data_IF_370295308010
#
_entry.id   IF_370295308010
#
_cell.length_a   1.000
_cell.length_b   1.000
_cell.length_c   1.000
_cell.angle_alpha   90.00
_cell.angle_beta   90.00
_cell.angle_gamma   90.00
#
_symmetry.space_group_name_H-M   'P 1'
#
loop_
_entity.id
_entity.type
_entity.pdbx_description
1 polymer ?
#
# COMPACT_ATOMS: atom_id res chain seq x y z
N UNK A 1 -8.56 -11.61 -10.51
CA UNK A 1 -10.39 -11.91 -9.44
C UNK A 1 -10.67 -10.86 -8.70
N UNK A 2 -11.75 -10.60 -9.26
CA UNK A 2 -12.53 -9.10 -9.01
C UNK A 2 -11.91 -8.71 -7.43
N UNK A 3 -11.57 -9.81 -6.45
CA UNK A 3 -11.11 -8.97 -5.30
C UNK A 3 -10.02 -8.83 -5.25
N UNK A 4 -9.04 -9.19 -6.10
CA UNK A 4 -7.64 -8.41 -6.51
C UNK A 4 -7.87 -6.93 -6.87
N UNK A 5 -8.91 -6.38 -7.74
CA UNK A 5 -9.09 -5.19 -8.27
C UNK A 5 -9.56 -4.41 -6.97
N UNK A 6 -10.29 -5.00 -5.57
CA UNK A 6 -10.81 -3.72 -4.31
C UNK A 6 -9.76 -4.29 -3.98
N UNK A 7 -8.60 -4.87 -3.31
CA UNK A 7 -7.16 -4.61 -2.63
C UNK A 7 -7.67 -5.33 -1.51
N UNK A 8 -8.54 -6.37 -1.12
CA UNK A 8 -8.82 -6.56 -0.36
C UNK A 8 -8.22 -8.04 0.30
N UNK A 9 -7.40 -7.92 1.02
CA UNK A 9 -6.72 -9.71 1.75
C UNK A 9 -7.32 -10.89 2.01
N UNK A 10 -7.56 -11.67 1.13
CA UNK A 10 -7.64 -12.96 1.41
C UNK A 10 -7.34 -14.54 1.42
N UNK A 11 -7.34 -14.72 2.31
CA UNK A 11 -7.00 -16.65 2.31
C UNK A 11 -7.75 -17.71 1.56
N UNK A 12 -7.41 -18.18 0.54
CA UNK A 12 -7.57 -19.34 -0.09
C UNK A 12 -7.39 -20.70 -0.20
N UNK A 13 -8.73 -20.85 0.93
CA UNK A 13 -8.50 -22.35 1.40
C UNK A 13 -9.13 -23.17 0.32
N UNK A 14 -8.50 -24.77 -0.30
CA UNK A 14 -9.06 -25.60 -1.02
C UNK A 14 -9.25 -26.99 -0.10
N UNK A 15 -10.34 -27.27 0.20
CA UNK A 15 -10.56 -28.28 1.22
C UNK A 15 -11.23 -29.19 0.25
N UNK A 16 -10.36 -30.57 0.07
CA UNK A 16 -11.03 -31.82 -0.59
C UNK A 16 -11.84 -32.64 0.09
N UNK A 17 -13.42 -32.98 -0.13
CA UNK A 17 -14.37 -33.38 0.85
C UNK A 17 -14.67 -34.35 0.20
N UNK A 18 -14.50 -35.63 0.62
CA UNK A 18 -15.02 -36.82 -0.12
C UNK A 18 -16.01 -37.82 0.99
N UNK A 19 -17.27 -37.52 -0.18
CA UNK A 19 -18.97 -38.02 0.07
C UNK A 19 -19.53 -38.18 -0.41
N UNK A 20 -19.81 -39.81 -0.24
CA UNK A 20 -20.48 -40.23 -1.30
C UNK A 20 -19.83 -40.70 -2.45
N UNK A 21 -18.80 -41.24 -2.40
CA UNK A 21 -17.45 -42.07 -3.42
C UNK A 21 -17.41 -40.58 -4.27
N UNK A 22 -17.87 -39.61 -4.26
CA UNK A 22 -17.09 -38.14 -5.56
C UNK A 22 -16.35 -37.61 -4.53
N UNK A 23 -15.16 -37.19 -5.34
CA UNK A 23 -14.21 -35.75 -4.96
C UNK A 23 -14.89 -34.87 -5.44
N UNK A 24 -15.08 -33.57 -4.28
CA UNK A 24 -15.46 -32.70 -4.58
C UNK A 24 -14.40 -31.63 -3.95
N UNK A 25 -14.00 -30.81 -4.60
CA UNK A 25 -12.85 -29.74 -3.95
C UNK A 25 -14.07 -28.18 -3.18
N UNK A 26 -13.93 -27.93 -2.58
CA UNK A 26 -14.34 -26.37 -2.23
C UNK A 26 -13.36 -25.43 -1.99
N UNK A 27 -13.09 -24.50 -2.77
CA UNK A 27 -12.96 -23.06 -2.75
C UNK A 27 -13.68 -22.36 -1.47
N UNK A 28 -13.02 -22.00 -0.39
CA UNK A 28 -13.23 -21.47 0.12
C UNK A 28 -12.20 -19.80 -0.17
N UNK A 29 -12.80 -18.91 0.47
CA UNK A 29 -12.00 -17.51 0.58
C UNK A 29 -12.42 -16.44 1.52
N UNK A 30 -11.41 -16.47 2.75
CA UNK A 30 -11.34 -16.04 3.78
C UNK A 30 -10.71 -14.69 3.81
N UNK A 31 -12.33 -13.71 3.49
CA UNK A 31 -11.67 -12.01 3.85
C UNK A 31 -11.12 -11.62 5.05
N UNK A 32 -10.39 -11.13 5.48
CA UNK A 32 -10.32 -10.81 7.15
C UNK A 32 -10.05 -9.07 6.18
N UNK A 33 -11.04 -8.76 7.33
CA UNK A 33 -11.65 -7.13 7.15
C UNK A 33 -12.08 -6.96 8.40
N UNK A 34 -12.71 -5.60 8.72
CA UNK A 34 -13.57 -5.03 9.90
C UNK A 34 -14.58 -6.26 10.48
N UNK A 35 -15.03 -6.77 9.25
CA UNK A 35 -15.99 -7.77 10.05
C UNK A 35 -14.88 -9.29 8.74
N UNK A 36 -14.70 -10.48 9.59
CA UNK A 36 -14.37 -11.83 8.56
C UNK A 36 -15.48 -12.43 8.02
N UNK A 37 -15.18 -12.38 6.74
CA UNK A 37 -16.24 -12.85 5.91
C UNK A 37 -15.29 -13.98 5.07
N UNK A 38 -16.29 -15.26 4.92
CA UNK A 38 -16.26 -16.47 4.29
C UNK A 38 -16.66 -16.47 3.53
N UNK A 39 -16.43 -16.87 2.02
CA UNK A 39 -17.18 -16.64 1.18
C UNK A 39 -16.48 -18.42 0.48
N UNK A 40 -17.84 -19.49 0.14
CA UNK A 40 -17.84 -20.72 -0.08
C UNK A 40 -18.00 -20.56 -1.77
N UNK A 41 -17.19 -20.73 -2.83
CA UNK A 41 -17.43 -20.65 -4.54
C UNK A 41 -17.97 -21.95 -4.99
N UNK A 42 -18.85 -22.19 -5.45
CA UNK A 42 -19.62 -23.73 -6.21
C UNK A 42 -19.28 -23.47 -7.54
N UNK A 43 -19.08 -24.20 -8.09
CA UNK A 43 -19.28 -24.54 -9.43
C UNK A 43 -20.95 -24.55 -10.04
N UNK A 44 -20.87 -23.96 -10.98
CA UNK A 44 -22.70 -23.66 -11.14
C UNK A 44 -23.33 -24.81 -11.41
N UNK A 45 -22.50 -26.10 -11.80
CA UNK A 45 -23.34 -27.24 -11.91
C UNK A 45 -24.40 -27.47 -10.69
N UNK A 46 -23.80 -26.50 -9.55
CA UNK A 46 -24.37 -26.98 -7.79
C UNK A 46 -24.94 -25.64 -7.73
N UNK A 47 -25.79 -25.11 -7.99
CA UNK A 47 -26.77 -24.22 -7.85
C UNK A 47 -28.06 -24.61 -7.07
N UNK A 48 -28.53 -26.12 -8.05
CA UNK A 48 -29.77 -26.33 -7.79
C UNK A 48 -29.60 -27.31 -5.66
N UNK A 49 -28.11 -27.65 -5.58
CA UNK A 49 -27.85 -28.19 -4.09
C UNK A 49 -28.03 -27.61 -3.07
N UNK A 50 -28.92 -27.61 -2.10
CA UNK A 50 -29.17 -27.90 -0.85
C UNK A 50 -28.15 -27.91 -0.03
N UNK A 51 -27.02 -27.46 0.56
CA UNK A 51 -26.54 -27.18 1.35
C UNK A 51 -26.37 -26.72 2.60
N UNK A 52 -25.69 -27.58 3.56
CA UNK A 52 -26.12 -27.47 5.23
C UNK A 52 -25.21 -26.83 5.88
N UNK A 53 -25.21 -25.51 6.35
CA UNK A 53 -24.00 -24.63 7.24
C UNK A 53 -22.84 -26.11 7.80
N UNK A 54 -22.20 -25.77 8.05
CA UNK A 54 -20.92 -26.48 8.79
C UNK A 54 -20.82 -26.12 10.12
N UNK A 55 -21.70 -25.34 10.34
CA UNK A 55 -21.61 -24.34 11.78
C UNK A 55 -22.72 -24.91 12.61
N UNK A 56 -23.85 -24.89 12.59
CA UNK A 56 -25.33 -24.80 12.51
C UNK A 56 -25.85 -26.16 12.51
N UNK A 57 -25.46 -26.87 11.25
CA UNK A 57 -25.93 -27.85 10.55
C UNK A 57 -27.45 -28.22 9.81
N UNK A 58 -28.15 -26.83 9.79
CA UNK A 58 -28.95 -26.17 9.55
C UNK A 58 -29.24 -26.02 8.00
N UNK A 59 -29.94 -26.08 6.91
CA UNK A 59 -29.82 -25.80 5.78
C UNK A 59 -29.34 -24.29 5.73
N UNK A 60 -28.32 -23.87 4.56
CA UNK A 60 -28.17 -22.74 4.13
C UNK A 60 -29.15 -21.83 4.18
N UNK A 61 -29.85 -20.66 4.81
CA UNK A 61 -30.62 -19.78 4.21
C UNK A 61 -29.99 -19.10 3.07
N UNK A 62 -31.18 -18.60 2.04
CA UNK A 62 -31.02 -18.60 0.98
C UNK A 62 -31.35 -17.11 0.80
N UNK A 63 -30.40 -15.84 0.61
CA UNK A 63 -30.95 -14.25 0.30
C UNK A 63 -30.83 -13.84 -0.67
N UNK A 64 -31.61 -13.13 -1.65
CA UNK A 64 -31.50 -12.55 -3.16
C UNK A 64 -30.27 -11.35 -2.44
N UNK A 65 -29.61 -10.97 -3.40
CA UNK A 65 -28.71 -9.42 -3.21
C UNK A 65 -29.41 -8.23 -2.55
N UNK A 66 -30.46 -8.19 -2.89
CA UNK A 66 -31.85 -7.17 -2.48
C UNK A 66 -32.19 -7.67 -1.15
N UNK A 67 -32.02 -8.54 -0.32
CA UNK A 67 -32.53 -9.38 0.28
C UNK A 67 -31.35 -9.10 1.57
N UNK A 68 -29.82 -9.38 1.09
CA UNK A 68 -28.56 -9.03 1.77
C UNK A 68 -28.92 -7.80 2.18
N UNK A 69 -28.76 -6.75 0.90
CA UNK A 69 -28.78 -5.02 1.11
C UNK A 69 -29.33 -4.76 2.30
N UNK A 70 -30.74 -5.42 2.25
CA UNK A 70 -31.54 -5.13 3.05
C UNK A 70 -31.48 -5.51 4.73
N UNK A 71 -30.91 -6.38 4.85
CA UNK A 71 -30.36 -7.19 6.36
C UNK A 71 -29.30 -6.12 6.73
N UNK A 72 -28.36 -5.74 5.88
CA UNK A 72 -26.98 -4.73 6.33
C UNK A 72 -27.73 -3.44 6.93
N UNK A 73 -28.39 -2.74 6.14
CA UNK A 73 -29.33 -1.94 6.15
C UNK A 73 -30.10 -1.37 7.77
N UNK A 74 -30.81 -3.13 7.89
CA UNK A 74 -31.22 -2.98 9.34
C UNK A 74 -30.52 -3.57 10.07
N UNK A 75 -29.87 -4.20 10.58
CA UNK A 75 -28.22 -4.36 11.15
C UNK A 75 -27.58 -3.63 12.04
N UNK A 76 -26.69 -3.29 10.97
CA UNK A 76 -26.35 -1.65 11.13
C UNK A 76 -26.31 -0.58 10.65
N UNK A 77 -27.81 -0.28 10.74
CA UNK A 77 -28.51 0.90 10.91
C UNK A 77 -27.72 1.59 9.79
N UNK A 78 -27.55 1.44 8.74
CA UNK A 78 -26.78 2.10 7.61
C UNK A 78 -27.74 3.01 6.71
N UNK A 79 -27.69 4.07 6.04
CA UNK A 79 -28.48 4.51 5.67
C UNK A 79 -28.04 4.35 4.05
N UNK A 80 -28.42 3.85 2.73
CA UNK A 80 -28.39 3.08 1.68
C UNK A 80 -27.95 4.46 0.91
N UNK A 81 -28.17 5.40 1.32
CA UNK A 81 -27.51 7.06 0.12
C UNK A 81 -26.37 6.58 0.28
N UNK A 82 -26.11 6.66 1.89
CA UNK A 82 -24.48 6.61 1.97
C UNK A 82 -23.48 5.99 2.14
N UNK A 83 -24.42 4.08 2.00
CA UNK A 83 -23.62 3.47 1.86
C UNK A 83 -23.32 3.59 0.13
N UNK A 84 -24.34 4.00 -1.38
CA UNK A 84 -23.93 4.18 -2.34
C UNK A 84 -22.76 5.10 -2.66
N UNK A 85 -23.04 6.08 -2.05
CA UNK A 85 -22.14 6.90 -2.05
C UNK A 85 -20.69 6.77 -1.54
N UNK A 86 -20.29 5.88 -0.49
CA UNK A 86 -19.33 5.04 -0.50
C UNK A 86 -18.54 4.15 -1.27
N UNK A 87 -19.20 3.45 -1.52
CA UNK A 87 -18.97 2.39 -2.99
C UNK A 87 -18.42 3.50 -3.92
N UNK A 88 -19.52 4.28 -4.32
CA UNK A 88 -18.87 5.19 -5.59
C UNK A 88 -17.55 6.03 -5.58
N UNK A 89 -17.26 6.41 -4.33
CA UNK A 89 -16.07 6.91 -3.68
C UNK A 89 -15.19 6.01 -3.65
N UNK A 90 -15.09 4.40 -3.16
CA UNK A 90 -14.53 3.74 -3.34
C UNK A 90 -13.90 3.30 -4.66
N UNK A 91 -14.98 3.58 -5.38
CA UNK A 91 -14.74 2.97 -7.25
C UNK A 91 -14.23 4.10 -7.70
N UNK A 92 -13.87 5.50 -7.47
CA UNK A 92 -13.86 6.49 -8.04
C UNK A 92 -12.26 7.11 -7.73
N UNK A 93 -12.10 6.82 -6.41
CA UNK A 93 -10.61 7.09 -5.90
C UNK A 93 -9.45 6.48 -6.64
N UNK A 94 -8.49 7.38 -7.45
CA UNK A 94 -7.27 6.37 -8.43
C UNK A 94 -6.77 5.89 -7.18
N UNK A 95 -6.57 4.51 -7.63
CA UNK A 95 -6.22 3.20 -6.80
C UNK A 95 -4.48 4.41 -6.36
N UNK A 96 -4.33 4.66 -5.31
CA UNK A 96 -2.85 5.14 -4.76
C UNK A 96 -1.94 4.85 -5.30
N UNK A 97 -1.68 3.39 -5.63
CA UNK A 97 -0.37 2.46 -5.93
C UNK A 97 -0.43 3.08 -7.31
N UNK A 98 -1.52 2.49 -8.55
CA UNK A 98 -1.26 2.95 -9.77
C UNK A 98 -1.13 4.63 -9.89
N UNK A 99 -1.33 5.30 -8.58
CA UNK A 99 -1.02 6.66 -8.87
C UNK A 99 0.77 7.10 -8.84
N UNK A 100 1.20 6.36 -7.53
CA UNK A 100 2.63 6.11 -7.15
C UNK A 100 3.50 5.26 -8.10
N UNK A 101 3.00 4.69 -9.23
CA UNK A 101 3.64 3.96 -10.28
C UNK A 101 3.76 4.79 -11.31
N UNK A 102 2.69 5.46 -11.51
CA UNK A 102 2.49 6.87 -12.58
C UNK A 102 4.04 7.95 -12.36
N UNK A 103 4.25 7.68 -11.24
CA UNK A 103 5.32 8.84 -10.56
C UNK A 103 6.57 8.68 -10.43
N UNK A 104 6.64 7.24 -10.37
CA UNK A 104 7.89 6.45 -10.44
C UNK A 104 8.56 5.93 -11.94
N UNK A 105 7.80 5.64 -12.59
CA UNK A 105 8.72 5.36 -13.86
C UNK A 105 8.72 6.23 -14.77
N UNK A 106 8.38 7.64 -14.88
CA UNK A 106 9.36 8.99 -15.30
C UNK A 106 10.76 8.42 -14.60
N UNK A 107 11.02 8.90 -13.47
CA UNK A 107 12.54 8.33 -13.08
C UNK A 107 13.65 7.92 -13.35
N UNK A 108 13.15 6.73 -13.98
CA UNK A 108 14.12 5.77 -14.84
C UNK A 108 15.07 7.13 -16.06
N UNK A 109 14.52 7.82 -16.58
CA UNK A 109 14.60 8.91 -17.39
C UNK A 109 15.68 10.02 -16.91
N UNK A 110 15.50 10.18 -15.51
CA UNK A 110 16.21 11.12 -15.13
C UNK A 110 17.55 10.99 -14.58
N UNK A 111 18.58 11.29 -15.26
CA UNK A 111 20.08 11.03 -14.92
C UNK A 111 20.48 11.89 -13.87
N UNK A 112 20.97 11.29 -12.71
CA UNK A 112 21.62 12.17 -11.81
C UNK A 112 23.27 12.48 -11.65
N UNK A 113 23.43 13.30 -11.31
CA UNK A 113 24.88 13.91 -11.26
C UNK A 113 26.27 12.67 -10.83
N UNK A 114 26.69 11.94 -11.72
CA UNK A 114 27.46 10.89 -11.15
C UNK A 114 28.04 11.24 -10.15
N UNK A 115 28.92 12.06 -9.81
CA UNK A 115 29.44 12.20 -8.64
C UNK A 115 29.05 12.49 -7.75
N UNK A 116 27.57 12.30 -7.27
CA UNK A 116 27.46 12.20 -5.98
C UNK A 116 25.91 11.30 -5.77
N UNK A 117 25.79 10.65 -7.06
CA UNK A 117 25.02 9.70 -7.55
C UNK A 117 25.83 8.93 -8.36
N UNK A 118 26.74 8.20 -8.05
CA UNK A 118 27.43 6.87 -8.70
C UNK A 118 26.57 6.03 -9.29
N UNK A 119 25.77 5.45 -8.81
CA UNK A 119 24.05 4.61 -9.32
C UNK A 119 23.33 5.07 -10.41
N UNK A 120 23.43 5.99 -10.98
CA UNK A 120 23.27 6.52 -12.12
C UNK A 120 21.26 7.29 -12.17
N UNK A 121 20.78 6.44 -12.73
CA UNK A 121 19.09 7.29 -12.37
C UNK A 121 18.27 7.49 -11.07
N UNK A 122 16.94 8.33 -11.04
CA UNK A 122 16.70 8.58 -10.06
C UNK A 122 15.64 7.47 -9.59
N UNK A 123 15.49 6.55 -10.21
CA UNK A 123 14.55 5.34 -10.02
C UNK A 123 15.48 4.49 -9.61
N UNK A 124 16.61 4.22 -9.77
CA UNK A 124 17.46 3.02 -9.34
C UNK A 124 18.29 3.68 -8.15
N UNK A 125 17.95 4.63 -7.88
CA UNK A 125 18.28 5.46 -6.79
C UNK A 125 17.41 5.28 -5.74
N UNK A 126 16.24 5.47 -5.85
CA UNK A 126 15.22 5.35 -5.13
C UNK A 126 14.61 3.91 -4.67
N UNK A 127 14.48 2.83 -5.61
CA UNK A 127 14.55 1.30 -5.13
C UNK A 127 15.84 0.95 -4.17
N UNK A 128 16.92 1.57 -4.20
CA UNK A 128 18.07 1.33 -3.12
C UNK A 128 17.88 1.79 -1.84
N UNK A 129 17.07 3.44 -1.80
CA UNK A 129 16.71 3.65 -1.03
C UNK A 129 15.80 2.99 0.12
N UNK A 130 14.29 2.47 -0.91
CA UNK A 130 13.64 1.96 -0.51
C UNK A 130 14.32 0.37 0.29
N UNK A 131 14.70 -0.23 -0.64
CA UNK A 131 15.45 -1.63 -0.16
C UNK A 131 16.13 -1.33 1.03
N UNK A 132 16.88 -0.47 1.60
CA UNK A 132 17.72 0.11 2.76
C UNK A 132 16.71 0.23 3.64
N UNK A 133 15.56 1.44 3.35
CA UNK A 133 14.23 1.29 4.47
C UNK A 133 13.28 0.14 5.14
N UNK A 134 13.47 -0.76 4.10
CA UNK A 134 12.93 -2.23 4.18
C UNK A 134 13.24 -2.93 5.19
N UNK A 135 15.05 -3.12 5.14
CA UNK A 135 15.99 -3.54 6.15
C UNK A 135 15.81 -2.58 7.73
N UNK A 136 15.37 -1.83 7.66
CA UNK A 136 15.27 -0.86 9.02
C UNK A 136 13.82 -0.84 9.43
N UNK A 137 12.75 -1.00 8.74
CA UNK A 137 11.68 -0.67 9.32
C UNK A 137 10.39 -1.52 8.01
N UNK A 138 10.78 -2.81 7.93
CA UNK A 138 9.69 -3.94 7.21
C UNK A 138 8.06 -3.60 7.28
N UNK A 139 7.73 -2.96 8.34
CA UNK A 139 6.07 -2.74 8.51
C UNK A 139 5.92 -1.73 8.45
N UNK A 140 6.55 -0.64 8.24
CA UNK A 140 6.29 0.53 8.11
C UNK A 140 5.77 1.54 7.11
N UNK A 141 4.69 0.86 6.51
CA UNK A 141 4.33 1.44 5.25
C UNK A 141 4.45 3.39 5.17
N UNK A 142 4.32 3.48 5.90
CA UNK A 142 4.52 5.85 6.06
C UNK A 142 6.40 5.92 5.67
N UNK A 143 6.56 4.97 6.42
CA UNK A 143 8.05 5.41 6.17
C UNK A 143 8.94 4.68 4.78
N UNK A 144 8.43 3.52 4.29
CA UNK A 144 8.31 2.77 3.48
C UNK A 144 8.58 3.68 1.74
N UNK A 145 6.69 3.88 1.99
CA UNK A 145 6.32 5.15 1.10
C UNK A 145 7.23 6.68 0.82
N UNK A 146 7.59 7.04 2.32
CA UNK A 146 8.45 8.42 2.10
C UNK A 146 9.90 7.80 1.51
N UNK A 147 10.90 6.25 1.87
CA UNK A 147 11.72 6.49 1.21
C UNK A 147 11.45 5.82 -0.19
N UNK A 148 10.64 5.61 -0.71
CA UNK A 148 10.37 5.05 -2.45
C UNK A 148 9.93 6.12 -2.96
N UNK A 149 9.43 7.41 -2.58
CA UNK A 149 8.50 8.45 -3.14
C UNK A 149 9.32 9.73 -2.99
N UNK A 150 10.61 9.88 -2.27
CA UNK A 150 11.16 11.22 -2.05
C UNK A 150 11.47 12.35 -2.52
N UNK A 151 11.82 11.64 -3.96
CA UNK A 151 12.49 11.98 -5.12
C UNK A 151 11.65 12.40 -6.27
N UNK A 152 10.43 11.72 -6.10
CA UNK A 152 9.57 11.85 -7.03
C UNK A 152 9.37 13.15 -8.16
N UNK A 153 9.63 14.39 -7.67
CA UNK A 153 9.42 15.38 -7.81
C UNK A 153 10.27 16.15 -8.91
N UNK A 154 11.81 15.23 -9.18
CA UNK A 154 12.64 15.32 -9.64
C UNK A 154 12.42 14.87 -11.09
N UNK A 155 11.56 14.39 -11.61
CA UNK A 155 10.63 13.97 -13.00
C UNK A 155 9.63 14.96 -13.22
N UNK A 156 9.55 16.41 -12.18
CA UNK A 156 8.03 16.77 -12.66
C UNK A 156 8.64 18.20 -12.81
N UNK A 157 9.29 18.86 -11.55
CA UNK A 157 10.44 20.46 -11.65
C UNK A 157 11.57 19.97 -10.49
N UNK A 158 12.78 19.76 -11.58
CA UNK A 158 14.03 19.23 -10.89
C UNK A 158 14.69 20.68 -9.62
N UNK A 159 14.38 21.74 -9.94
CA UNK A 159 14.45 23.20 -9.32
C UNK A 159 13.88 23.03 -8.31
N UNK A 160 12.28 22.36 -8.10
CA UNK A 160 11.61 22.53 -6.71
C UNK A 160 11.30 21.30 -6.47
N UNK A 161 12.12 20.36 -6.56
CA UNK A 161 11.41 18.64 -6.80
C UNK A 161 10.96 18.25 -5.39
N UNK A 162 10.71 18.38 -4.10
CA UNK A 162 10.72 18.69 -3.02
C UNK A 162 9.16 19.31 -2.82
N UNK A 163 8.57 20.36 -3.80
CA UNK A 163 7.38 20.75 -3.34
C UNK A 163 6.57 20.23 -4.60
N UNK A 164 7.31 19.99 -5.69
CA UNK A 164 6.49 19.30 -6.63
C UNK A 164 6.31 18.15 -6.20
N UNK A 165 6.83 16.92 -5.80
CA UNK A 165 6.39 15.71 -5.54
C UNK A 165 5.39 15.54 -4.43
N UNK A 166 5.36 16.85 -3.49
CA UNK A 166 4.57 16.90 -2.37
C UNK A 166 3.54 17.33 -2.92
N UNK A 167 3.09 18.34 -3.70
CA UNK A 167 1.84 18.23 -4.82
C UNK A 167 0.83 17.10 -5.50
N UNK A 168 1.97 16.47 -5.96
CA UNK A 168 1.62 15.27 -6.91
C UNK A 168 1.09 14.24 -5.79
N UNK A 169 1.50 13.46 -4.66
CA UNK A 169 1.27 12.71 -3.61
C UNK A 169 0.30 13.89 -2.80
N UNK A 170 -0.66 14.55 -2.44
CA UNK A 170 -1.34 14.98 -1.76
C UNK A 170 -2.52 14.24 -1.36
N UNK A 171 -3.00 14.07 -0.55
CA UNK A 171 -4.27 13.10 -0.17
C UNK A 171 -3.66 11.96 -0.64
N UNK A 172 -3.07 11.12 -0.92
CA UNK A 172 -2.29 9.75 -1.57
C UNK A 172 -1.75 9.02 -0.23
N UNK A 173 -1.16 10.40 0.75
CA UNK A 173 0.31 9.73 1.80
C UNK A 173 -0.63 10.11 2.92
N UNK A 174 0.12 10.07 4.14
CA UNK A 174 -0.51 10.15 5.44
C UNK A 174 0.32 11.76 5.99
N UNK A 175 -0.08 12.22 6.55
CA UNK A 175 0.81 13.69 7.11
C UNK A 175 2.90 13.20 7.57
N UNK A 176 2.72 12.12 8.23
CA UNK A 176 4.02 11.34 8.42
C UNK A 176 4.76 11.04 7.46
N UNK A 177 4.05 10.43 6.28
CA UNK A 177 5.19 10.45 4.82
C UNK A 177 5.59 11.85 4.49
N UNK A 178 4.42 12.74 4.00
CA UNK A 178 4.27 13.96 3.41
C UNK A 178 5.40 15.07 4.49
N UNK A 179 5.85 14.66 5.75
CA UNK A 179 6.27 15.31 6.56
C UNK A 179 8.26 14.74 6.57
N UNK A 180 8.28 13.65 5.94
CA UNK A 180 9.26 12.73 5.79
C UNK A 180 9.78 13.46 4.47
N UNK A 181 9.12 13.20 3.37
CA UNK A 181 9.59 13.64 1.65
C UNK A 181 9.89 15.03 2.24
N UNK A 182 9.05 15.94 3.02
CA UNK A 182 9.49 17.71 3.09
C UNK A 182 10.68 17.25 3.71
N UNK A 183 11.04 16.54 4.33
CA UNK A 183 12.04 17.34 5.10
C UNK A 183 13.42 16.65 4.97
N UNK A 184 13.28 15.79 3.58
CA UNK A 184 14.77 14.56 3.48
C UNK A 184 16.08 15.20 3.52
N UNK A 185 15.80 16.29 2.46
CA UNK A 185 17.15 17.54 2.43
C UNK A 185 17.67 17.96 3.22
N UNK A 186 17.01 18.07 4.27
CA UNK A 186 17.66 18.16 5.89
C UNK A 186 18.12 17.46 6.68
N UNK A 187 17.91 16.13 6.65
CA UNK A 187 18.66 14.95 6.74
C UNK A 187 20.34 14.92 6.60
N UNK A 188 20.35 15.36 5.03
CA UNK A 188 21.97 15.75 4.28
C UNK A 188 22.30 16.47 4.88
N UNK A 189 21.95 17.98 5.42
CA UNK A 189 22.23 19.27 5.99
C UNK A 189 23.04 18.69 7.79
N UNK A 190 22.11 18.00 8.02
CA UNK A 190 22.28 17.49 9.32
C UNK A 190 23.29 16.75 9.64
N UNK A 191 23.55 15.60 8.50
CA UNK A 191 24.98 15.47 8.61
C UNK A 191 26.51 15.57 8.02
N UNK A 192 26.11 16.39 7.20
CA UNK A 192 26.96 17.57 6.46
C UNK A 192 27.23 18.67 7.59
N UNK A 193 27.03 18.82 8.42
CA UNK A 193 26.66 19.92 9.97
C UNK A 193 26.78 21.21 9.06
N UNK A 194 25.80 21.37 7.94
CA UNK A 194 25.32 22.87 7.28
C UNK A 194 24.30 23.39 7.86
N UNK A 195 23.14 22.55 8.56
CA UNK A 195 22.00 22.56 9.19
C UNK A 195 22.22 23.79 10.30
N UNK A 196 21.23 24.96 10.04
CA UNK A 196 21.37 26.49 10.76
C UNK A 196 21.04 26.04 12.83
N UNK A 197 21.22 26.15 13.33
CA UNK A 197 20.92 26.00 14.48
C UNK A 197 19.81 25.52 15.12
N UNK A 198 18.73 27.04 14.52
CA UNK A 198 17.51 27.23 14.85
C UNK A 198 16.90 26.18 13.89
N UNK A 199 16.92 26.37 12.92
CA UNK A 199 16.38 24.94 11.79
C UNK A 199 16.51 23.35 12.77
N UNK A 200 17.84 22.89 13.02
CA UNK A 200 18.42 21.67 13.31
C UNK A 200 17.14 21.62 14.83
N UNK A 201 17.20 22.53 15.90
CA UNK A 201 16.21 22.29 16.97
C UNK A 201 15.09 22.30 16.73
N UNK A 202 14.31 22.91 15.64
CA UNK A 202 12.94 22.69 15.37
C UNK A 202 13.09 21.24 14.95
N UNK A 203 13.56 20.75 13.98
CA UNK A 203 13.75 19.30 13.87
C UNK A 203 13.92 18.62 15.09
N UNK A 204 14.66 18.25 15.88
CA UNK A 204 14.90 17.46 16.86
C UNK A 204 14.04 17.95 17.79
N UNK A 205 13.40 18.39 17.78
CA UNK A 205 11.84 18.29 18.65
C UNK A 205 10.50 18.06 18.07
N UNK A 206 10.38 17.52 16.87
CA UNK A 206 9.71 17.03 16.63
C UNK A 206 9.56 15.47 16.38
N UNK A 207 8.13 14.67 16.60
CA UNK A 207 8.10 13.36 16.36
C UNK A 207 8.76 12.35 15.97
N UNK A 208 8.69 12.68 14.78
CA UNK A 208 9.26 11.67 13.57
C UNK A 208 10.86 12.09 12.87
N UNK A 209 11.36 12.87 13.95
CA UNK A 209 13.53 13.17 14.14
C UNK A 209 14.19 12.53 13.64
N UNK A 210 14.16 11.41 14.29
CA UNK A 210 14.48 10.26 14.32
C UNK A 210 14.16 9.13 13.18
N UNK A 211 12.98 8.93 12.80
CA UNK A 211 12.69 8.54 11.32
C UNK A 211 13.24 9.20 10.28
N UNK A 212 13.47 10.72 10.24
CA UNK A 212 13.77 11.61 9.35
C UNK A 212 15.48 11.01 9.55
N UNK A 213 16.30 10.63 10.31
CA UNK A 213 17.61 10.50 10.32
C UNK A 213 17.54 9.57 9.69
N UNK A 214 16.89 8.53 9.98
CA UNK A 214 17.01 7.07 9.56
C UNK A 214 17.34 7.31 7.93
N UNK A 215 15.68 7.73 7.26
CA UNK A 215 15.83 8.10 6.05
C UNK A 215 16.51 8.78 5.18
N UNK A 216 17.59 9.53 6.39
CA UNK A 216 18.83 10.07 5.46
C UNK A 216 20.09 9.42 5.34
N UNK A 217 20.16 8.62 6.21
CA UNK A 217 21.01 7.13 6.08
C UNK A 217 20.98 6.24 5.15
N UNK A 218 19.08 5.39 4.76
CA UNK A 218 19.20 5.32 3.57
C UNK A 218 19.11 6.15 2.40
N UNK A 219 19.14 7.20 2.28
CA UNK A 219 19.54 7.99 1.51
C UNK A 219 20.72 7.91 0.75
N UNK A 220 21.98 7.98 1.50
CA UNK A 220 23.09 7.72 2.04
C UNK A 220 23.42 6.99 1.11
N UNK A 221 23.15 5.29 1.91
CA UNK A 221 23.13 4.38 1.60
C UNK A 221 23.22 3.23 0.34
N UNK A 222 21.49 4.21 -0.28
CA UNK A 222 20.89 4.34 -2.03
C UNK A 222 21.78 4.58 -2.97
N UNK A 223 23.18 4.85 -2.64
CA UNK A 223 24.17 5.07 -3.39
C UNK A 223 25.64 4.15 -4.42
N UNK A 224 24.80 3.05 -4.81
CA UNK A 224 25.52 1.79 -4.85
C UNK A 224 25.51 1.14 -6.35
N UNK A 225 26.78 1.57 -7.24
CA UNK A 225 26.40 1.61 -8.55
C UNK A 225 26.34 0.06 -8.86
N UNK A 226 25.22 -1.01 -9.55
CA UNK A 226 24.98 -2.09 -9.77
C UNK A 226 24.63 -3.10 -8.40
N UNK A 227 23.83 -2.11 -7.67
CA UNK A 227 23.20 -3.09 -6.38
C UNK A 227 21.70 -4.01 -6.87
N UNK A 228 21.93 -5.06 -6.68
CA UNK A 228 20.54 -5.27 -6.54
C UNK A 228 19.34 -4.48 -5.77
N UNK A 229 18.70 -4.51 -7.14
CA UNK A 229 16.78 -4.22 -5.99
C UNK A 229 15.86 -4.39 -6.78
N UNK A 230 14.41 -4.60 -6.05
CA UNK A 230 13.30 -4.88 -6.38
C UNK A 230 12.82 -4.15 -7.35
N UNK A 231 11.88 -4.37 -8.40
CA UNK A 231 11.34 -4.16 -9.16
C UNK A 231 10.06 -2.82 -8.40
N UNK A 232 9.94 -2.15 -9.71
CA UNK A 232 8.56 -0.94 -9.14
C UNK A 232 7.29 -1.63 -8.31
N UNK A 233 7.07 -2.67 -8.97
CA UNK A 233 5.53 -3.59 -8.88
C UNK A 233 5.88 -4.20 -7.65
N UNK A 234 7.17 -4.69 -7.41
CA UNK A 234 7.65 -5.65 -6.54
C UNK A 234 7.41 -5.20 -4.96
N UNK A 235 8.16 -3.55 -5.44
CA UNK A 235 7.88 -2.78 -4.03
C UNK A 235 6.35 -2.02 -3.52
N UNK A 236 5.98 -1.65 -4.30
CA UNK A 236 4.53 -1.64 -4.57
C UNK A 236 3.75 -2.73 -3.83
N UNK A 237 3.83 -3.68 -4.20
CA UNK A 237 2.92 -4.85 -3.63
C UNK A 237 3.36 -5.06 -2.47
N UNK A 238 4.65 -4.85 -2.05
CA UNK A 238 5.20 -5.17 -1.11
C UNK A 238 4.36 -4.45 0.19
N UNK A 239 4.41 -2.65 -0.20
CA UNK A 239 3.70 -2.25 0.94
C UNK A 239 2.01 -1.70 0.81
N UNK A 240 1.58 -2.17 -0.22
CA UNK A 240 0.29 -2.70 -0.21
C UNK A 240 -0.03 -3.50 0.56
N UNK A 241 0.59 -5.05 0.32
CA UNK A 241 0.52 -5.68 1.54
C UNK A 241 0.38 -5.45 3.47
N UNK A 242 0.93 -3.93 3.17
CA UNK A 242 1.17 -4.16 4.68
C UNK A 242 0.19 -3.37 5.28
N UNK A 243 -0.13 -2.16 4.12
CA UNK A 243 -1.61 -1.48 4.19
C UNK A 243 -2.88 -2.27 4.74
N UNK A 244 -2.57 -3.51 3.35
CA UNK A 244 -3.90 -4.21 4.11
C UNK A 244 -4.07 -5.03 5.07
N UNK A 245 -2.87 -5.44 5.22
CA UNK A 245 -2.45 -6.29 6.74
C UNK A 245 -2.41 -5.33 7.78
N UNK A 246 -2.60 -4.20 7.92
CA UNK A 246 -2.52 -3.46 9.09
C UNK A 246 -3.51 -2.06 8.83
N UNK A 247 -3.41 -1.39 7.75
CA UNK A 247 -4.65 -0.42 7.50
C UNK A 247 -5.65 -0.51 8.50
N UNK A 248 -6.70 0.35 8.87
CA UNK A 248 -7.68 0.69 9.52
C UNK A 248 -9.15 0.98 8.52
#
# INVERSE_FOLDING_TARGET
MKLDEFGVYYELQRKRVKKDGEQRIFTHIHVRDEFPIELTVYHPSLLGFRFQSSITNKPIERASLSQLERLIVLEHNIDPEQQAARLEEMDSCPDRFAVFLSLLVPLENVQQNLRYHPEGDALFHSLQVYGHAKEQMPYDEEFLLAALLHDIGKAIDPDDHVSAGLESIEGFVSTRTSWLIANHMEAHKIHDRTIGARRRKRLVAHQWYEDLIVLGECDRAGRVPGAEVESIEEALDYIEQIDEMFGS
#
